data_IF_931774065780
#
_entry.id   IF_931774065780
#
_cell.length_a   1.000
_cell.length_b   1.000
_cell.length_c   1.000
_cell.angle_alpha   90.00
_cell.angle_beta   90.00
_cell.angle_gamma   90.00
#
_symmetry.space_group_name_H-M   'P 1'
#
loop_
_entity.id
_entity.type
_entity.pdbx_description
1 polymer ?
#
# COMPACT_ATOMS: atom_id res chain seq x y z
N UNK A 1 38.09 30.05 -55.45
CA UNK A 1 38.46 30.10 -54.00
C UNK A 1 39.08 31.44 -53.93
N UNK A 2 38.70 32.42 -53.25
CA UNK A 2 39.71 33.66 -52.87
C UNK A 2 40.74 33.53 -51.62
N UNK A 3 40.07 32.58 -50.84
CA UNK A 3 40.70 32.31 -49.25
C UNK A 3 41.48 30.92 -49.05
N UNK A 4 42.42 30.81 -48.74
CA UNK A 4 42.89 29.54 -48.07
C UNK A 4 43.32 29.94 -46.81
N UNK A 5 42.80 28.77 -45.72
CA UNK A 5 42.92 28.36 -44.68
C UNK A 5 43.75 27.30 -43.65
N UNK A 6 44.36 26.85 -43.37
CA UNK A 6 45.33 25.88 -43.13
C UNK A 6 45.67 26.09 -41.42
N UNK A 7 45.03 24.88 -40.77
CA UNK A 7 45.77 24.49 -39.57
C UNK A 7 46.84 23.81 -39.03
N UNK A 8 48.62 23.88 -38.05
CA UNK A 8 49.13 22.89 -37.96
C UNK A 8 48.00 21.40 -38.00
N UNK A 9 48.63 20.45 -38.50
CA UNK A 9 47.92 18.80 -39.02
C UNK A 9 48.21 18.33 -37.65
N UNK A 10 49.38 18.46 -36.63
CA UNK A 10 49.81 17.87 -35.59
C UNK A 10 48.81 18.02 -33.90
N UNK A 11 48.31 17.04 -33.81
CA UNK A 11 47.58 16.90 -32.67
C UNK A 11 48.30 17.14 -31.39
N UNK A 12 47.30 18.36 -30.49
CA UNK A 12 47.64 18.90 -29.90
C UNK A 12 47.27 17.83 -28.29
N UNK A 13 47.94 17.80 -27.53
CA UNK A 13 47.35 17.38 -26.46
C UNK A 13 47.33 17.89 -24.89
N UNK A 14 46.21 18.12 -24.26
CA UNK A 14 46.53 18.73 -23.16
C UNK A 14 45.70 18.26 -21.50
N UNK A 15 46.18 18.25 -20.42
CA UNK A 15 45.70 18.05 -18.92
C UNK A 15 44.42 19.00 -19.54
N UNK A 16 42.83 18.33 -18.95
CA UNK A 16 41.79 19.12 -18.04
C UNK A 16 42.44 20.09 -17.20
N UNK A 17 42.20 20.96 -17.37
CA UNK A 17 42.65 22.70 -16.74
C UNK A 17 43.23 23.27 -17.14
N UNK A 18 44.25 22.74 -18.38
CA UNK A 18 45.39 23.07 -18.85
C UNK A 18 44.95 24.25 -19.86
N UNK A 19 46.32 24.75 -20.56
CA UNK A 19 45.72 25.07 -21.46
C UNK A 19 46.80 25.17 -22.77
N UNK A 20 46.52 25.15 -24.11
CA UNK A 20 47.01 24.38 -25.27
C UNK A 20 46.68 25.80 -26.52
N UNK A 21 47.71 26.00 -27.44
CA UNK A 21 47.44 27.13 -28.25
C UNK A 21 47.57 25.97 -30.22
N UNK A 22 47.06 26.30 -30.92
CA UNK A 22 47.13 26.16 -32.50
C UNK A 22 47.51 27.18 -33.48
N UNK A 23 48.60 27.71 -34.11
CA UNK A 23 48.50 28.85 -35.16
C UNK A 23 47.62 28.20 -36.40
N UNK A 24 46.96 29.33 -36.62
CA UNK A 24 46.00 29.08 -37.94
C UNK A 24 47.01 30.16 -38.63
N UNK A 25 47.04 29.23 -40.28
CA UNK A 25 47.15 30.30 -40.72
C UNK A 25 46.34 31.02 -41.83
N UNK A 26 45.90 32.22 -42.32
CA UNK A 26 45.04 32.36 -43.17
C UNK A 26 45.55 33.35 -44.24
N UNK A 27 45.50 33.14 -45.90
CA UNK A 27 45.97 33.56 -46.74
C UNK A 27 44.91 34.40 -47.53
N UNK A 28 44.80 35.71 -47.79
CA UNK A 28 43.90 35.89 -48.67
C UNK A 28 44.41 35.78 -50.74
N UNK A 29 44.22 35.20 -51.40
CA UNK A 29 44.22 34.92 -52.70
C UNK A 29 43.71 35.92 -53.80
N UNK A 30 42.68 36.69 -52.98
CA UNK A 30 41.48 37.57 -53.95
C UNK A 30 42.81 38.88 -54.32
N UNK A 31 42.01 39.77 -54.98
CA UNK A 31 42.75 40.96 -55.59
C UNK A 31 42.21 42.02 -54.68
N UNK A 32 41.35 41.88 -54.12
CA UNK A 32 41.03 43.24 -52.74
C UNK A 32 41.32 43.08 -51.70
N UNK A 33 41.31 44.03 -50.43
CA UNK A 33 41.37 43.99 -49.33
C UNK A 33 40.06 43.22 -48.92
N UNK A 34 40.73 42.19 -47.71
CA UNK A 34 38.85 41.45 -47.53
C UNK A 34 39.01 41.22 -45.80
N UNK A 35 38.36 41.44 -45.11
CA UNK A 35 37.93 41.08 -43.46
C UNK A 35 37.77 39.73 -43.36
N UNK A 36 37.99 39.31 -42.46
CA UNK A 36 37.80 37.65 -42.10
C UNK A 36 37.17 37.64 -40.39
N UNK A 37 35.79 36.97 -40.51
CA UNK A 37 35.74 36.33 -39.33
C UNK A 37 36.26 35.35 -38.78
N UNK A 38 36.37 34.95 -37.47
CA UNK A 38 36.93 33.83 -37.26
C UNK A 38 36.57 32.84 -36.04
N UNK A 39 35.77 31.96 -36.36
CA UNK A 39 35.07 31.13 -35.10
C UNK A 39 35.37 29.89 -34.96
N UNK A 40 35.55 29.17 -33.63
CA UNK A 40 36.25 28.07 -33.52
C UNK A 40 34.38 27.17 -33.50
N UNK A 41 34.51 26.14 -34.36
CA UNK A 41 33.16 25.25 -34.37
C UNK A 41 33.68 23.88 -34.13
N UNK A 42 32.43 23.31 -33.31
CA UNK A 42 32.75 21.61 -32.98
C UNK A 42 32.69 21.34 -31.59
N UNK A 43 33.33 20.76 -31.09
CA UNK A 43 32.50 20.17 -29.21
C UNK A 43 33.72 21.19 -28.82
N UNK A 44 34.88 22.04 -29.44
CA UNK A 44 35.79 22.59 -28.07
C UNK A 44 35.03 23.97 -28.44
N UNK A 45 34.11 24.42 -28.89
CA UNK A 45 33.64 25.63 -28.90
C UNK A 45 33.12 26.73 -27.04
N UNK A 46 32.86 25.29 -26.55
CA UNK A 46 32.50 25.90 -25.10
C UNK A 46 34.06 26.03 -24.15
N UNK A 47 35.05 25.87 -24.88
CA UNK A 47 36.04 25.98 -24.30
C UNK A 47 37.69 26.18 -24.81
N UNK A 48 37.30 26.88 -25.93
CA UNK A 48 38.01 27.19 -26.88
C UNK A 48 37.68 28.94 -27.72
N UNK A 49 38.60 29.15 -28.18
CA UNK A 49 38.24 30.72 -28.43
C UNK A 49 39.86 31.06 -29.87
N UNK A 50 39.73 32.35 -30.62
CA UNK A 50 40.63 32.24 -31.32
C UNK A 50 40.91 33.83 -31.21
N UNK A 51 42.38 34.05 -31.39
CA UNK A 51 42.59 35.36 -31.29
C UNK A 51 43.62 35.77 -32.43
N UNK A 52 43.53 37.24 -33.06
CA UNK A 52 42.30 38.04 -33.02
C UNK A 52 41.39 37.20 -33.61
N UNK A 53 39.64 37.33 -33.32
CA UNK A 53 38.58 36.93 -33.61
C UNK A 53 38.32 37.92 -35.31
N UNK A 54 38.99 39.01 -35.50
CA UNK A 54 38.64 39.75 -36.62
C UNK A 54 40.06 40.07 -37.56
N UNK A 55 40.29 39.49 -38.51
CA UNK A 55 41.82 40.15 -39.52
C UNK A 55 41.12 41.04 -40.77
N UNK A 56 42.10 41.70 -40.76
CA UNK A 56 41.93 42.10 -42.39
C UNK A 56 43.36 42.37 -43.36
N UNK A 57 42.94 41.48 -44.41
CA UNK A 57 43.83 41.11 -45.24
C UNK A 57 44.45 41.76 -46.65
N UNK A 58 44.84 42.53 -47.26
CA UNK A 58 45.20 42.89 -48.21
C UNK A 58 45.53 41.79 -49.49
N UNK A 59 45.41 42.12 -51.06
CA UNK A 59 45.72 41.23 -51.63
C UNK A 59 47.06 40.22 -51.80
N UNK A 60 47.00 38.99 -51.70
CA UNK A 60 48.29 37.74 -52.02
C UNK A 60 48.85 38.26 -50.17
N UNK A 61 48.38 38.25 -49.02
CA UNK A 61 49.00 38.66 -47.56
C UNK A 61 48.71 37.71 -46.77
N UNK A 62 49.28 37.09 -45.84
CA UNK A 62 48.77 36.40 -44.95
C UNK A 62 48.63 36.78 -43.29
N UNK A 63 48.31 36.47 -42.06
CA UNK A 63 48.18 36.21 -41.20
C UNK A 63 47.76 35.22 -40.25
N UNK A 64 48.61 35.07 -38.79
CA UNK A 64 48.62 34.07 -38.14
C UNK A 64 47.61 34.54 -37.39
N UNK A 65 46.56 33.56 -37.11
CA UNK A 65 45.72 34.00 -35.77
C UNK A 65 45.98 32.26 -34.56
N UNK A 66 45.87 32.93 -33.23
CA UNK A 66 45.74 31.70 -32.57
C UNK A 66 44.27 30.83 -31.85
N UNK A 67 44.63 29.93 -31.86
CA UNK A 67 43.58 29.06 -31.68
C UNK A 67 44.02 28.52 -30.19
N UNK A 68 42.92 29.29 -29.15
CA UNK A 68 43.89 28.85 -27.63
C UNK A 68 42.33 27.33 -27.43
N UNK A 69 42.95 26.94 -26.56
CA UNK A 69 41.86 25.70 -25.75
C UNK A 69 42.46 25.92 -23.96
N UNK A 70 41.56 25.72 -23.23
CA UNK A 70 40.86 25.85 -22.21
C UNK A 70 40.01 25.05 -21.30
N UNK A 71 40.01 23.64 -21.70
CA UNK A 71 38.88 22.87 -21.38
C UNK A 71 39.54 22.81 -19.56
N UNK A 72 37.68 23.10 -19.19
CA UNK A 72 37.92 23.09 -17.70
C UNK A 72 37.74 21.09 -17.28
N UNK A 73 38.66 21.61 -16.08
CA UNK A 73 38.39 19.78 -15.12
C UNK A 73 37.79 19.49 -14.30
N UNK A 74 36.54 19.76 -15.82
CA UNK A 74 35.14 18.35 -15.36
C UNK A 74 34.97 17.62 -15.92
N UNK A 75 33.95 16.72 -15.85
CA UNK A 75 33.89 15.59 -16.31
C UNK A 75 32.71 15.46 -17.64
N UNK A 76 32.11 16.76 -17.36
CA UNK A 76 31.76 17.79 -18.71
C UNK A 76 32.67 17.28 -20.04
N UNK A 77 33.67 17.57 -19.91
CA UNK A 77 34.85 17.57 -21.15
C UNK A 77 35.38 15.88 -20.92
N UNK A 78 35.09 15.21 -22.43
CA UNK A 78 35.43 14.14 -22.51
C UNK A 78 36.87 13.81 -22.57
N UNK A 79 37.41 12.65 -22.04
CA UNK A 79 38.83 12.36 -22.63
C UNK A 79 38.69 11.94 -24.14
N UNK A 80 39.52 12.15 -25.14
CA UNK A 80 40.37 11.56 -26.31
C UNK A 80 39.94 12.53 -27.10
N UNK A 81 40.21 12.01 -28.06
CA UNK A 81 40.12 13.15 -29.75
C UNK A 81 39.04 13.86 -29.97
N UNK A 82 39.36 14.71 -29.95
CA UNK A 82 37.97 15.70 -30.47
C UNK A 82 38.48 16.81 -31.93
N UNK A 83 37.49 16.69 -32.95
CA UNK A 83 37.75 17.46 -33.89
C UNK A 83 37.01 18.55 -34.03
N UNK A 84 37.94 19.65 -34.20
CA UNK A 84 37.54 20.98 -34.03
C UNK A 84 37.66 21.68 -35.48
N UNK A 85 36.80 22.51 -35.66
CA UNK A 85 37.18 22.89 -36.92
C UNK A 85 37.18 24.85 -36.83
N UNK A 86 37.60 25.58 -37.46
CA UNK A 86 37.96 26.93 -37.48
C UNK A 86 37.31 27.27 -38.76
N UNK A 87 35.83 28.28 -38.53
CA UNK A 87 35.39 29.21 -39.19
C UNK A 87 35.71 30.27 -40.02
N UNK A 88 36.42 30.19 -40.89
CA UNK A 88 37.16 31.38 -41.74
C UNK A 88 35.90 32.19 -43.14
N UNK A 89 34.99 33.30 -42.27
CA UNK A 89 34.24 33.54 -42.89
C UNK A 89 34.88 34.68 -43.14
N UNK A 90 34.40 35.11 -44.98
CA UNK A 90 34.77 36.65 -45.39
C UNK A 90 34.03 37.65 -45.40
N UNK A 91 34.57 38.65 -45.10
CA UNK A 91 33.09 39.93 -45.09
C UNK A 91 32.16 39.87 -46.23
N UNK A 92 33.07 40.02 -47.80
CA UNK A 92 32.64 40.72 -48.84
C UNK A 92 31.72 39.46 -49.60
N UNK A 93 31.72 38.03 -49.16
CA UNK A 93 30.97 36.74 -49.32
C UNK A 93 31.46 35.62 -48.85
N UNK A 94 30.20 35.84 -47.93
CA UNK A 94 30.16 35.28 -46.34
C UNK A 94 29.52 33.26 -46.75
N UNK A 95 29.38 33.13 -48.35
CA UNK A 95 28.62 31.88 -48.52
C UNK A 95 30.49 31.50 -49.28
N UNK A 96 31.34 31.98 -48.91
CA UNK A 96 32.84 31.72 -49.55
C UNK A 96 33.83 30.79 -48.48
N UNK A 97 32.62 30.94 -46.87
CA UNK A 97 33.33 30.52 -45.82
C UNK A 97 34.28 29.11 -46.08
N UNK A 98 35.54 28.80 -45.45
CA UNK A 98 36.28 27.50 -45.14
C UNK A 98 36.02 27.64 -43.79
N UNK A 99 36.88 26.01 -43.63
CA UNK A 99 36.30 25.39 -42.28
C UNK A 99 37.91 24.47 -42.67
N UNK A 100 38.87 25.23 -42.32
CA UNK A 100 40.43 23.79 -41.67
C UNK A 100 39.94 23.09 -40.36
N UNK A 101 40.01 22.16 -40.58
CA UNK A 101 39.93 20.87 -39.60
C UNK A 101 41.22 20.69 -38.47
N UNK A 102 40.84 20.41 -37.26
CA UNK A 102 42.38 20.26 -36.35
C UNK A 102 41.35 19.07 -35.60
N UNK A 103 42.64 18.21 -35.19
CA UNK A 103 42.20 17.40 -33.82
C UNK A 103 43.19 18.09 -32.51
N UNK A 104 42.05 17.53 -31.28
CA UNK A 104 42.79 18.15 -29.68
C UNK A 104 42.46 16.76 -28.93
N UNK A 105 43.55 16.37 -28.37
CA UNK A 105 43.77 15.00 -27.20
C UNK A 105 43.03 16.05 -26.02
N UNK A 106 42.31 15.69 -24.96
CA UNK A 106 42.14 15.59 -24.16
C UNK A 106 42.54 14.19 -23.13
N UNK A 107 43.42 14.63 -22.05
CA UNK A 107 43.49 13.68 -21.54
C UNK A 107 42.90 13.41 -20.38
N UNK A 108 42.77 11.85 -19.98
CA UNK A 108 41.93 11.30 -18.72
C UNK A 108 42.55 11.69 -17.36
N UNK A 109 41.45 12.32 -16.72
CA UNK A 109 41.19 12.67 -15.57
C UNK A 109 40.65 11.67 -14.70
N UNK A 110 41.11 11.00 -12.94
CA UNK A 110 40.20 10.28 -12.72
C UNK A 110 39.94 10.95 -11.46
N UNK A 111 38.83 11.22 -10.93
CA UNK A 111 38.26 12.03 -9.32
C UNK A 111 37.04 11.24 -9.17
N UNK A 112 37.01 9.94 -8.48
CA UNK A 112 36.26 9.18 -7.74
C UNK A 112 36.00 9.22 -6.06
N UNK A 113 34.63 9.85 -5.47
CA UNK A 113 34.53 10.04 -4.62
C UNK A 113 33.28 8.98 -4.56
N UNK A 114 33.20 9.13 -2.91
CA UNK A 114 32.07 7.85 -2.21
C UNK A 114 31.33 8.37 -0.96
N UNK A 115 30.61 7.66 -0.39
CA UNK A 115 29.46 8.28 0.89
C UNK A 115 28.95 7.09 1.14
N UNK A 116 28.73 6.97 2.54
CA UNK A 116 27.89 5.62 3.34
C UNK A 116 26.81 5.70 3.25
N UNK A 117 25.36 5.79 3.07
CA UNK A 117 24.46 6.24 3.49
C UNK A 117 23.32 5.04 4.44
N UNK A 118 23.23 5.04 5.49
CA UNK A 118 23.16 5.74 6.59
C UNK A 118 24.63 5.32 6.96
N UNK A 119 25.38 6.46 7.72
CA UNK A 119 26.81 6.09 8.33
C UNK A 119 26.56 5.20 9.58
N UNK A 120 25.62 5.01 9.99
CA UNK A 120 25.41 4.40 11.33
C UNK A 120 24.04 3.43 11.09
N UNK A 121 23.74 2.56 10.98
CA UNK A 121 22.41 1.79 10.34
C UNK A 121 22.06 0.96 11.96
N UNK A 122 20.63 0.60 12.48
CA UNK A 122 20.07 0.29 13.65
C UNK A 122 19.46 -1.33 12.55
N UNK A 123 19.25 -2.26 13.54
CA UNK A 123 18.90 -3.49 13.48
C UNK A 123 19.25 -4.79 14.08
N UNK A 124 18.01 -5.38 14.08
CA UNK A 124 18.24 -7.29 15.01
C UNK A 124 19.13 -8.23 14.52
N UNK A 125 18.65 -8.04 13.28
CA UNK A 125 19.20 -9.25 12.76
C UNK A 125 20.48 -8.73 10.89
N UNK A 126 19.96 -7.40 10.65
CA UNK A 126 20.61 -6.85 9.40
C UNK A 126 19.84 -5.35 8.92
N UNK A 127 20.70 -4.72 8.92
CA UNK A 127 20.27 -3.58 8.05
C UNK A 127 21.15 -3.13 6.69
N UNK A 128 20.28 -2.51 5.79
CA UNK A 128 20.52 -2.12 4.31
C UNK A 128 21.39 -0.65 4.42
N UNK A 129 22.67 -0.62 3.87
CA UNK A 129 23.00 0.55 3.90
C UNK A 129 23.52 0.91 2.00
N UNK A 130 23.57 2.06 1.98
CA UNK A 130 23.57 2.35 0.39
C UNK A 130 25.23 3.00 0.06
N UNK A 131 26.26 2.76 -0.42
CA UNK A 131 27.48 3.45 -0.88
C UNK A 131 27.20 4.21 -2.27
N UNK A 132 27.21 5.68 -2.15
CA UNK A 132 26.96 6.56 -3.20
C UNK A 132 28.58 6.53 -4.01
N UNK A 133 28.48 6.21 -5.13
CA UNK A 133 29.62 6.25 -5.30
C UNK A 133 29.35 7.26 -6.82
N UNK A 134 29.81 8.42 -6.95
CA UNK A 134 30.66 9.12 -7.93
C UNK A 134 31.54 9.73 -8.98
N UNK A 135 31.54 9.32 -10.24
CA UNK A 135 32.72 9.95 -10.97
C UNK A 135 32.76 11.43 -11.77
N UNK A 136 33.43 12.02 -10.91
CA UNK A 136 33.71 13.46 -10.98
C UNK A 136 35.06 13.60 -12.11
N UNK A 137 35.84 12.33 -12.75
CA UNK A 137 36.69 12.17 -13.77
C UNK A 137 35.34 12.65 -15.20
N UNK A 138 36.57 12.93 -16.07
CA UNK A 138 36.10 12.59 -17.68
C UNK A 138 36.12 11.41 -18.47
N UNK A 139 35.89 10.13 -17.48
CA UNK A 139 36.29 8.74 -18.18
C UNK A 139 35.28 7.90 -17.51
N UNK A 140 34.64 6.68 -17.80
CA UNK A 140 33.74 5.97 -17.37
C UNK A 140 34.78 5.16 -16.24
N UNK A 141 34.65 5.11 -15.40
CA UNK A 141 35.22 4.12 -13.93
C UNK A 141 34.77 2.70 -13.51
N UNK A 142 34.95 1.93 -13.56
CA UNK A 142 34.62 0.93 -12.94
C UNK A 142 35.40 0.59 -11.59
N UNK A 143 34.37 0.49 -10.34
CA UNK A 143 34.87 0.40 -9.46
C UNK A 143 34.45 -1.07 -8.51
N UNK A 144 35.00 -1.72 -7.73
CA UNK A 144 34.65 -2.84 -6.96
C UNK A 144 34.57 -2.07 -5.70
N UNK A 145 33.35 -2.87 -4.94
CA UNK A 145 32.89 -2.85 -3.59
C UNK A 145 33.19 -3.49 -2.79
N UNK A 146 33.87 -3.46 -2.00
CA UNK A 146 34.42 -4.42 -0.60
C UNK A 146 34.03 -3.75 0.80
N UNK A 147 33.49 -4.76 1.46
CA UNK A 147 32.97 -4.32 2.71
C UNK A 147 33.66 -5.42 3.59
N UNK A 148 34.29 -4.97 4.80
CA UNK A 148 35.23 -6.02 6.04
C UNK A 148 34.81 -5.55 7.40
N UNK A 149 35.06 -6.24 8.08
CA UNK A 149 35.66 -5.69 9.68
C UNK A 149 36.39 -6.65 10.28
N UNK A 150 37.31 -5.98 11.44
CA UNK A 150 38.10 -6.50 11.90
C UNK A 150 37.99 -7.77 13.03
N UNK A 151 37.19 -7.39 13.52
CA UNK A 151 36.50 -8.54 14.52
C UNK A 151 35.50 -9.96 13.82
N UNK A 152 35.57 -10.13 12.50
CA UNK A 152 34.71 -11.22 11.81
C UNK A 152 33.49 -11.32 12.75
N UNK A 153 32.65 -10.17 12.98
CA UNK A 153 31.53 -10.18 13.97
C UNK A 153 30.16 -10.17 12.64
N UNK A 154 30.29 -9.60 11.30
CA UNK A 154 29.30 -8.86 10.67
C UNK A 154 29.63 -9.50 9.22
N UNK A 155 28.80 -10.35 8.08
CA UNK A 155 28.60 -10.56 7.08
C UNK A 155 28.21 -9.45 6.48
N UNK A 156 28.31 -9.49 5.22
CA UNK A 156 28.50 -8.74 4.33
C UNK A 156 27.76 -9.09 2.70
N UNK A 157 26.69 -8.70 2.00
CA UNK A 157 26.24 -8.82 1.24
C UNK A 157 26.01 -7.84 0.08
N UNK A 158 26.83 -7.88 -0.53
CA UNK A 158 27.15 -6.44 -1.92
C UNK A 158 26.82 -6.62 -2.99
N UNK A 159 25.93 -5.77 -3.82
CA UNK A 159 24.80 -5.98 -4.85
C UNK A 159 25.11 -4.36 -5.58
N UNK A 160 25.63 -4.69 -6.68
CA UNK A 160 26.45 -5.63 -7.12
C UNK A 160 28.19 -5.11 -6.86
N UNK A 161 28.80 -6.25 -6.86
CA UNK A 161 29.84 -6.14 -6.04
C UNK A 161 31.17 -5.22 -7.79
N UNK A 162 30.83 -4.73 -8.25
CA UNK A 162 31.41 -4.25 -9.44
C UNK A 162 30.05 -3.64 -10.26
N UNK A 163 30.75 -2.20 -10.15
CA UNK A 163 29.79 -1.23 -11.15
C UNK A 163 30.83 -0.28 -11.76
N UNK A 164 30.30 -0.18 -13.15
CA UNK A 164 30.56 0.97 -13.96
C UNK A 164 29.83 2.38 -13.84
N UNK A 165 30.52 3.50 -13.56
CA UNK A 165 30.35 4.46 -13.32
C UNK A 165 30.67 5.95 -14.44
N UNK A 166 29.60 6.21 -15.26
CA UNK A 166 30.10 7.02 -16.70
C UNK A 166 30.45 8.35 -15.78
N UNK A 167 31.37 9.63 -16.63
CA UNK A 167 31.41 10.24 -16.30
C UNK A 167 30.84 11.33 -16.05
N UNK A 168 30.80 11.93 -14.72
CA UNK A 168 30.06 13.26 -14.41
C UNK A 168 28.44 12.39 -13.70
N UNK A 169 28.62 11.44 -13.65
CA UNK A 169 27.42 10.42 -13.08
C UNK A 169 27.45 9.69 -11.41
N UNK A 170 26.54 9.34 -10.93
CA UNK A 170 26.95 8.66 -9.54
C UNK A 170 25.83 7.52 -9.51
N UNK A 171 26.13 6.18 -8.92
CA UNK A 171 25.47 4.89 -8.84
C UNK A 171 25.51 4.71 -7.60
N UNK A 172 24.44 4.31 -6.73
CA UNK A 172 24.46 3.42 -5.76
C UNK A 172 24.81 1.78 -5.46
N UNK A 173 25.50 1.61 -4.69
CA UNK A 173 25.70 0.54 -4.49
C UNK A 173 24.79 -0.11 -3.12
N UNK A 174 24.22 -0.81 -3.16
CA UNK A 174 23.34 -1.48 -1.87
C UNK A 174 24.56 -2.69 -1.38
N UNK A 175 24.26 -2.53 -0.18
CA UNK A 175 25.47 -3.20 1.15
C UNK A 175 24.24 -4.00 1.95
N UNK A 176 23.89 -4.77 1.99
CA UNK A 176 23.18 -5.29 3.37
C UNK A 176 24.49 -5.91 4.43
N UNK A 177 24.55 -5.62 5.46
CA UNK A 177 25.24 -5.70 6.98
C UNK A 177 24.24 -7.03 8.02
N UNK A 178 25.16 -7.66 8.20
CA UNK A 178 24.35 -8.59 8.92
C UNK A 178 25.16 -9.16 10.03
N UNK A 179 24.70 -8.90 11.72
CA UNK A 179 25.48 -9.61 12.27
C UNK A 179 25.88 -11.06 12.44
N UNK A 180 27.16 -11.64 13.14
CA UNK A 180 26.81 -13.25 12.91
C UNK A 180 26.37 -13.93 14.25
N UNK A 181 26.35 -13.80 14.79
CA UNK A 181 25.63 -14.14 16.05
C UNK A 181 24.26 -12.87 16.60
N UNK A 182 23.31 -13.26 17.17
CA UNK A 182 22.22 -12.87 17.30
C UNK A 182 22.03 -12.48 19.10
N UNK A 183 21.72 -10.99 19.30
CA UNK A 183 21.20 -10.77 20.52
C UNK A 183 20.15 -11.15 21.34
N UNK A 184 19.62 -12.04 22.11
CA UNK A 184 18.05 -12.07 22.67
C UNK A 184 18.16 -11.51 23.60
N UNK A 185 19.12 -11.12 24.30
CA UNK A 185 18.51 -10.27 25.52
C UNK A 185 20.06 -9.83 25.99
N UNK A 186 19.68 -8.24 26.04
CA UNK A 186 20.84 -7.12 26.72
C UNK A 186 20.96 -6.37 25.98
N UNK A 187 22.20 -5.18 26.32
CA UNK A 187 22.43 -4.00 25.51
C UNK A 187 22.40 -4.06 23.86
N UNK A 188 22.17 -2.98 23.49
CA UNK A 188 22.40 -2.75 22.52
C UNK A 188 23.97 -2.98 21.95
N UNK A 189 24.50 -3.78 20.79
CA UNK A 189 26.30 -3.80 20.58
C UNK A 189 26.36 -2.88 19.63
N UNK A 190 27.52 -2.72 19.49
CA UNK A 190 27.86 -1.33 18.39
C UNK A 190 29.17 -2.06 17.51
N UNK A 191 28.59 -2.42 16.06
CA UNK A 191 29.41 -3.37 15.67
C UNK A 191 30.10 -2.32 14.20
N UNK A 192 31.59 -1.60 14.14
CA UNK A 192 31.68 -0.81 13.30
C UNK A 192 32.68 -1.86 12.36
N UNK A 193 32.34 -1.21 11.01
CA UNK A 193 33.17 -2.24 9.52
C UNK A 193 33.65 -1.24 9.04
N UNK A 194 34.38 -1.43 7.89
CA UNK A 194 34.89 -0.37 6.98
C UNK A 194 34.59 -0.77 5.49
N UNK A 195 33.73 -0.48 4.67
CA UNK A 195 33.54 -0.30 3.15
C UNK A 195 34.77 0.33 2.55
N UNK A 196 35.69 -0.62 1.06
CA UNK A 196 36.11 -0.05 0.29
C UNK A 196 36.06 -0.17 -0.97
N UNK A 197 35.92 1.41 -1.80
CA UNK A 197 35.60 1.76 -3.20
C UNK A 197 36.59 1.74 -3.82
N UNK A 198 36.84 0.30 -4.54
CA UNK A 198 38.22 0.04 -5.08
C UNK A 198 38.14 0.49 -6.94
N UNK A 199 38.17 2.21 -7.35
CA UNK A 199 38.38 2.15 -8.77
C UNK A 199 39.53 1.58 -9.31
N UNK A 200 40.11 0.99 -10.53
CA UNK A 200 40.51 0.31 -11.42
C UNK A 200 41.59 1.09 -11.50
N UNK A 201 41.62 2.40 -11.51
CA UNK A 201 42.38 3.22 -12.09
C UNK A 201 42.19 5.00 -11.71
N UNK A 202 42.49 4.21 -10.06
CA UNK A 202 42.45 5.72 -9.15
C UNK A 202 43.07 5.19 -7.90
N UNK A 203 42.74 6.54 -6.82
CA UNK A 203 42.57 6.26 -5.26
C UNK A 203 41.39 5.47 -4.95
N UNK A 204 41.74 4.48 -4.11
CA UNK A 204 41.13 3.60 -3.41
C UNK A 204 39.93 4.83 -2.00
N UNK A 205 38.73 5.09 -2.18
CA UNK A 205 37.67 5.41 -0.78
C UNK A 205 37.43 4.92 0.16
N UNK A 206 38.08 4.98 1.58
CA UNK A 206 37.45 4.07 2.57
C UNK A 206 36.76 4.44 3.27
N UNK A 207 35.47 3.97 3.39
CA UNK A 207 34.29 4.51 4.14
C UNK A 207 34.14 3.73 5.86
N UNK A 208 33.96 4.58 6.22
CA UNK A 208 34.00 4.39 7.84
C UNK A 208 32.28 3.66 7.98
N UNK A 209 31.37 2.82 8.65
CA UNK A 209 30.30 2.66 9.00
C UNK A 209 30.10 1.76 10.28
N UNK A 210 29.05 1.72 11.01
CA UNK A 210 29.10 1.49 12.70
C UNK A 210 27.03 0.86 12.27
N UNK A 211 27.25 -0.61 12.24
CA UNK A 211 25.83 -1.48 12.70
C UNK A 211 25.69 -1.73 14.22
N UNK A 212 24.43 -1.17 14.84
CA UNK A 212 24.64 -1.11 16.09
C UNK A 212 22.99 -2.13 16.19
N UNK A 213 23.86 -3.35 16.69
CA UNK A 213 22.51 -4.91 17.12
C UNK A 213 22.10 -4.62 18.13
N UNK A 214 20.80 -4.67 17.80
CA UNK A 214 19.54 -4.34 18.63
C UNK A 214 19.08 -5.74 19.23
N UNK A 215 18.74 -6.02 20.72
CA UNK A 215 18.50 -7.27 21.24
C UNK A 215 17.08 -7.82 20.32
N UNK A 216 16.74 -8.56 20.60
CA UNK A 216 15.27 -9.33 19.84
C UNK A 216 14.54 -9.18 20.88
N UNK A 217 14.36 -9.29 22.02
CA UNK A 217 13.64 -9.01 22.79
C UNK A 217 13.78 -7.85 23.86
N UNK A 218 12.98 -6.75 23.31
CA UNK A 218 13.12 -5.57 24.49
C UNK A 218 12.74 -5.72 25.76
N UNK A 219 14.01 -5.08 27.08
CA UNK A 219 13.66 -5.33 27.94
C UNK A 219 12.04 -4.91 28.72
N UNK A 220 11.52 -4.11 28.19
CA UNK A 220 9.79 -3.90 28.60
C UNK A 220 8.78 -5.01 27.95
N UNK A 221 8.94 -5.66 27.28
CA UNK A 221 8.66 -7.01 27.17
C UNK A 221 8.07 -7.86 28.40
N UNK A 222 9.62 -8.15 28.89
CA UNK A 222 9.41 -9.14 29.91
C UNK A 222 8.79 -8.77 30.97
N UNK A 223 8.58 -7.18 31.48
CA UNK A 223 8.01 -6.18 32.39
C UNK A 223 6.27 -6.27 32.31
N UNK A 224 6.28 -6.11 31.13
CA UNK A 224 4.53 -6.47 30.62
C UNK A 224 4.35 -7.46 30.89
N UNK A 225 4.54 -8.78 30.48
CA UNK A 225 4.62 -10.53 30.73
C UNK A 225 4.52 -10.29 32.12
N UNK A 226 5.19 -9.82 32.94
CA UNK A 226 5.30 -10.11 34.50
C UNK A 226 3.96 -9.32 35.13
N UNK A 227 3.71 -8.16 34.54
CA UNK A 227 2.54 -7.36 34.79
C UNK A 227 1.47 -7.55 34.61
N UNK A 228 1.14 -8.58 33.21
CA UNK A 228 -0.31 -9.18 32.68
C UNK A 228 -0.08 -10.64 33.54
N UNK A 229 0.97 -10.94 33.63
CA UNK A 229 0.95 -12.86 34.88
C UNK A 229 -0.05 -11.92 36.19
N UNK A 230 0.39 -10.77 36.57
CA UNK A 230 -0.19 -10.59 37.85
C UNK A 230 -1.32 -10.07 37.51
N UNK A 231 -1.46 -9.23 36.60
CA UNK A 231 -2.98 -8.83 36.40
C UNK A 231 -3.89 -10.34 36.23
N UNK A 232 -3.59 -11.30 35.44
CA UNK A 232 -4.00 -12.32 35.52
C UNK A 232 -4.60 -13.17 36.65
N UNK A 233 -3.64 -13.23 37.82
CA UNK A 233 -3.31 -13.74 39.17
C UNK A 233 -4.96 -12.71 39.89
N UNK A 234 -4.51 -11.39 39.59
CA UNK A 234 -5.59 -10.49 40.42
C UNK A 234 -6.85 -10.67 40.14
N UNK A 235 -7.08 -10.57 38.90
CA UNK A 235 -8.88 -11.33 37.77
C UNK A 235 -8.94 -12.48 38.58
N UNK A 236 -8.28 -13.79 38.32
CA UNK A 236 -8.34 -14.86 39.19
C UNK A 236 -8.87 -14.60 40.51
N UNK A 237 -8.32 -14.11 41.50
CA UNK A 237 -8.38 -13.47 43.05
C UNK A 237 -9.63 -13.28 42.79
N UNK A 238 -9.93 -11.85 42.11
CA UNK A 238 -11.39 -11.23 42.04
C UNK A 238 -12.30 -12.17 41.99
N UNK A 239 -12.11 -13.02 40.58
CA UNK A 239 -13.20 -14.08 40.27
C UNK A 239 -13.63 -15.04 41.53
N UNK A 240 -12.37 -15.27 42.01
CA UNK A 240 -12.29 -16.88 43.11
C UNK A 240 -13.20 -16.02 44.54
N UNK A 241 -12.77 -14.86 44.94
CA UNK A 241 -13.44 -14.05 46.06
C UNK A 241 -14.71 -13.38 46.26
N UNK A 242 -15.20 -12.97 44.88
CA UNK A 242 -16.08 -11.73 45.12
C UNK A 242 -17.34 -12.17 43.80
N UNK A 243 -16.83 -12.70 43.08
CA UNK A 243 -17.73 -12.74 41.65
C UNK A 243 -18.45 -14.33 42.24
N UNK A 244 -17.41 -15.43 42.11
CA UNK A 244 -18.02 -16.79 42.30
C UNK A 244 -19.17 -17.16 43.24
N UNK A 245 -18.65 -16.87 44.84
CA UNK A 245 -19.65 -16.89 45.99
C UNK A 245 -21.17 -15.86 45.59
N UNK A 246 -21.42 -15.21 44.40
CA UNK A 246 -22.49 -14.24 44.35
C UNK A 246 -23.29 -15.39 43.07
N UNK A 247 -22.91 -15.63 42.34
CA UNK A 247 -23.26 -16.11 41.22
C UNK A 247 -23.85 -17.31 41.58
N UNK A 248 -22.89 -17.99 42.76
CA UNK A 248 -23.80 -19.42 43.11
C UNK A 248 -25.22 -18.97 44.22
N UNK A 249 -24.74 -17.91 45.05
CA UNK A 249 -26.00 -17.48 45.83
C UNK A 249 -27.31 -17.10 44.68
N UNK A 250 -27.02 -16.48 43.83
CA UNK A 250 -27.87 -15.47 42.34
C UNK A 250 -28.89 -16.99 42.06
N UNK A 251 -27.83 -18.32 41.53
CA UNK A 251 -28.07 -19.44 40.80
C UNK A 251 -29.61 -20.08 41.82
N UNK A 252 -28.75 -20.50 43.00
CA UNK A 252 -29.65 -20.88 44.12
C UNK A 252 -30.92 -20.25 44.21
N UNK A 253 -31.36 -18.93 44.27
CA UNK A 253 -32.11 -18.18 44.48
C UNK A 253 -33.45 -18.51 43.11
N UNK A 254 -32.60 -18.25 42.15
CA UNK A 254 -33.63 -18.93 41.03
C UNK A 254 -33.92 -20.59 40.61
N UNK A 255 -33.04 -21.07 41.21
CA UNK A 255 -33.54 -22.54 41.40
C UNK A 255 -34.75 -22.84 42.48
N UNK A 256 -34.69 -21.81 43.50
CA UNK A 256 -35.70 -22.11 44.97
C UNK A 256 -37.03 -21.81 44.19
N UNK A 257 -37.04 -19.88 43.23
CA UNK A 257 -38.28 -19.15 42.53
C UNK A 257 -38.65 -20.51 41.29
N UNK A 258 -37.92 -21.26 40.86
CA UNK A 258 -38.79 -22.49 39.72
C UNK A 258 -38.62 -23.68 40.94
N UNK A 259 -38.62 -24.13 41.93
CA UNK A 259 -39.37 -25.29 42.63
C UNK A 259 -40.56 -24.72 43.26
N UNK A 260 -40.72 -23.23 43.89
CA UNK A 260 -41.69 -22.71 44.43
C UNK A 260 -43.24 -22.54 43.08
N UNK A 261 -42.51 -22.27 42.21
CA UNK A 261 -43.24 -22.20 41.09
C UNK A 261 -44.18 -23.43 40.63
N UNK A 262 -43.32 -24.46 40.70
CA UNK A 262 -43.22 -25.76 40.31
C UNK A 262 -44.28 -26.33 41.39
N UNK A 263 -44.37 -25.82 42.17
CA UNK A 263 -45.52 -26.60 44.10
C UNK A 263 -46.49 -25.72 43.65
N UNK A 264 -46.49 -24.46 42.78
CA UNK A 264 -47.57 -23.53 42.82
C UNK A 264 -48.73 -24.25 41.80
N UNK A 265 -47.76 -24.53 40.97
CA UNK A 265 -48.23 -25.21 39.48
C UNK A 265 -48.65 -26.71 39.40
N UNK A 266 -48.21 -27.46 40.88
CA UNK A 266 -48.80 -28.63 41.38
C UNK A 266 -50.22 -28.82 41.97
N UNK A 267 -50.08 -27.57 42.76
CA UNK A 267 -51.40 -27.51 43.39
C UNK A 267 -52.08 -27.02 43.20
N UNK A 268 -52.28 -25.68 41.82
CA UNK A 268 -53.35 -25.90 40.66
C UNK A 268 -53.66 -27.10 39.86
N UNK A 269 -52.77 -27.95 39.25
CA UNK A 269 -53.03 -29.29 39.08
C UNK A 269 -53.97 -30.12 39.94
N UNK A 270 -53.83 -30.15 41.00
CA UNK A 270 -54.49 -30.84 42.02
C UNK A 270 -55.91 -30.80 41.97
N UNK A 271 -56.22 -28.97 42.33
CA UNK A 271 -57.38 -28.30 42.00
C UNK A 271 -58.16 -28.40 40.78
N UNK A 272 -57.58 -28.92 40.11
CA UNK A 272 -57.84 -28.74 38.21
C UNK A 272 -58.31 -30.03 37.94
N UNK A 273 -57.53 -31.07 39.37
CA UNK A 273 -58.40 -32.54 38.81
C UNK A 273 -59.25 -32.94 39.87
N UNK A 274 -59.40 -32.07 40.85
CA UNK A 274 -60.84 -32.29 41.28
C UNK A 274 -62.00 -31.70 40.86
N UNK A 275 -62.02 -30.68 40.26
CA UNK A 275 -63.02 -30.15 38.85
C UNK A 275 -62.88 -30.95 37.91
N UNK A 276 -62.14 -32.10 37.31
CA UNK A 276 -62.22 -32.52 36.40
C UNK A 276 -63.25 -34.07 37.17
N UNK A 277 -62.96 -34.23 38.15
CA UNK A 277 -63.41 -35.21 38.72
C UNK A 277 -65.17 -35.00 39.37
N UNK A 278 -65.30 -33.94 39.57
CA UNK A 278 -67.17 -33.12 38.99
C UNK A 278 -67.33 -33.47 37.78
N UNK A 279 -66.61 -32.95 36.60
CA UNK A 279 -66.97 -32.94 35.42
C UNK A 279 -67.26 -34.76 34.69
N UNK A 280 -66.49 -35.59 35.23
CA UNK A 280 -66.60 -36.91 35.33
C UNK A 280 -67.86 -37.51 35.65
N UNK A 281 -68.82 -37.32 36.91
CA UNK A 281 -69.94 -37.16 36.91
C UNK A 281 -71.19 -36.90 35.96
N UNK A 282 -70.93 -35.88 35.01
CA UNK A 282 -72.05 -35.40 34.02
C UNK A 282 -71.57 -36.40 32.57
N UNK A 283 -70.42 -37.13 32.08
CA UNK A 283 -70.12 -37.72 31.02
C UNK A 283 -70.80 -38.72 30.47
N UNK A 284 -70.96 -39.51 31.78
CA UNK A 284 -71.92 -40.86 31.88
C UNK A 284 -73.20 -41.07 31.60
N UNK A 285 -73.73 -40.03 30.64
CA UNK A 285 -74.70 -39.90 30.01
C UNK A 285 -74.89 -39.69 28.47
N UNK A 286 -73.64 -39.52 28.28
CA UNK A 286 -73.44 -39.22 26.73
C UNK A 286 -72.68 -41.00 26.00
N UNK A 287 -72.76 -41.99 26.50
CA UNK A 287 -71.54 -42.99 26.52
C UNK A 287 -72.21 -44.11 25.40
N UNK A 288 -73.23 -43.22 24.62
CA UNK A 288 -74.35 -44.55 23.69
C UNK A 288 -74.55 -43.96 22.24
N UNK A 289 -73.57 -42.80 22.07
CA UNK A 289 -73.35 -42.70 20.61
C UNK A 289 -72.16 -42.42 20.11
N UNK A 290 -71.27 -43.20 20.61
CA UNK A 290 -70.00 -42.72 19.88
C UNK A 290 -69.55 -44.27 19.93
N UNK A 291 -70.08 -45.57 19.57
CA UNK A 291 -69.50 -46.79 19.51
C UNK A 291 -69.34 -47.37 18.20
N UNK A 292 -68.88 -46.42 17.35
CA UNK A 292 -68.39 -47.11 15.48
C UNK A 292 -67.34 -45.88 15.29
N UNK A 293 -66.12 -46.07 14.97
CA UNK A 293 -65.25 -45.72 14.44
C UNK A 293 -64.33 -45.16 15.28
N UNK A 294 -63.39 -45.84 15.58
CA UNK A 294 -62.20 -45.55 15.83
C UNK A 294 -61.09 -46.96 16.20
N UNK A 295 -61.03 -48.03 15.78
CA UNK A 295 -60.35 -49.00 15.75
C UNK A 295 -59.79 -49.95 14.27
N UNK A 296 -59.51 -48.70 12.91
CA UNK A 296 -58.65 -49.40 12.26
C UNK A 296 -57.57 -48.27 12.40
N UNK A 297 -56.43 -48.58 12.38
CA UNK A 297 -55.22 -47.88 12.11
C UNK A 297 -54.65 -47.45 11.09
N UNK A 298 -54.49 -46.24 10.52
CA UNK A 298 -53.27 -46.18 9.74
C UNK A 298 -53.84 -46.16 8.29
N UNK A 299 -54.14 -45.69 7.35
CA UNK A 299 -54.16 -45.41 6.02
C UNK A 299 -54.76 -44.50 5.77
N UNK A 300 -53.95 -42.82 5.84
CA UNK A 300 -54.57 -41.86 5.55
C UNK A 300 -52.42 -40.83 5.71
N UNK A 301 -51.60 -41.32 4.63
CA UNK A 301 -51.04 -40.62 4.52
C UNK A 301 -51.32 -40.12 3.19
N UNK A 302 -51.85 -38.90 3.00
CA UNK A 302 -52.69 -37.98 1.57
C UNK A 302 -53.89 -37.24 2.51
N UNK A 303 -53.32 -36.25 3.52
CA UNK A 303 -54.28 -35.32 3.52
C UNK A 303 -53.13 -34.28 2.67
N UNK A 304 -52.86 -33.76 1.09
CA UNK A 304 -52.44 -32.77 1.17
C UNK A 304 -52.50 -31.72 1.42
N UNK A 305 -51.64 -31.06 1.95
CA UNK A 305 -51.77 -29.69 2.45
C UNK A 305 -52.42 -28.97 1.22
N UNK A 306 -53.29 -28.09 2.01
CA UNK A 306 -54.31 -27.26 0.15
C UNK A 306 -53.63 -26.82 -0.31
N UNK A 307 -53.19 -26.76 -1.35
CA UNK A 307 -52.38 -25.84 -2.15
C UNK A 307 -51.74 -24.79 -1.89
N UNK A 308 -50.78 -24.06 -1.95
CA UNK A 308 -50.19 -23.13 -1.09
C UNK A 308 -49.76 -22.19 -2.53
N UNK A 309 -50.13 -20.95 -2.35
CA UNK A 309 -49.60 -20.18 -3.52
C UNK A 309 -48.52 -19.69 -2.90
N UNK A 310 -46.99 -20.20 -3.64
CA UNK A 310 -45.69 -19.57 -3.27
C UNK A 310 -45.49 -18.56 -4.71
N UNK A 311 -45.51 -16.88 -3.83
CA UNK A 311 -45.21 -15.75 -4.67
C UNK A 311 -43.30 -15.40 -4.11
N UNK A 312 -42.45 -15.55 -5.04
CA UNK A 312 -41.69 -14.58 -4.75
C UNK A 312 -41.67 -13.15 -4.28
N UNK A 313 -41.10 -12.68 -3.26
CA UNK A 313 -41.07 -11.73 -2.82
C UNK A 313 -39.11 -11.28 -2.90
N UNK A 314 -39.11 -9.89 -3.21
CA UNK A 314 -37.51 -9.47 -2.38
C UNK A 314 -37.73 -7.74 -2.80
N UNK A 315 -37.48 -6.99 -2.09
CA UNK A 315 -37.51 -5.43 -1.90
C UNK A 315 -36.28 -5.13 -1.18
N UNK A 316 -35.69 -3.64 -1.70
CA UNK A 316 -34.71 -3.22 -1.10
C UNK A 316 -35.48 -2.42 0.12
N UNK A 317 -34.88 -2.69 1.18
CA UNK A 317 -35.51 -1.21 2.61
C UNK A 317 -34.58 -0.37 2.71
N UNK A 318 -34.33 0.89 2.66
CA UNK A 318 -33.58 2.17 2.89
C UNK A 318 -33.58 2.69 3.82
N UNK A 319 -32.72 3.00 4.24
CA UNK A 319 -32.37 4.14 5.43
C UNK A 319 -31.46 5.04 5.52
N UNK A 320 -32.23 6.00 5.06
CA UNK A 320 -31.03 7.51 5.24
C UNK A 320 -31.79 8.41 6.30
N UNK A 321 -30.50 8.60 7.44
CA UNK A 321 -30.66 9.21 8.88
C UNK A 321 -29.11 9.85 9.23
N UNK A 322 -29.62 11.14 9.80
CA UNK A 322 -28.27 11.69 10.73
C UNK A 322 -28.68 10.96 12.33
N UNK A 323 -29.55 10.55 12.64
CA UNK A 323 -30.14 9.72 14.03
C UNK A 323 -30.55 8.39 13.93
N UNK A 324 -31.44 8.13 14.75
CA UNK A 324 -32.03 6.71 14.05
C UNK A 324 -33.15 7.07 13.14
N UNK A 325 -33.49 6.09 12.52
CA UNK A 325 -34.31 5.66 11.37
C UNK A 325 -34.84 4.35 11.12
N UNK A 326 -35.87 3.98 10.35
CA UNK A 326 -36.28 2.17 10.25
C UNK A 326 -36.83 2.29 9.10
N UNK A 327 -37.05 1.21 8.12
CA UNK A 327 -37.99 0.88 6.92
C UNK A 327 -38.01 -0.58 7.25
N UNK A 328 -39.68 -0.88 6.60
CA UNK A 328 -40.24 -2.06 6.74
C UNK A 328 -41.12 -2.81 5.42
N UNK A 329 -41.27 -3.56 5.63
CA UNK A 329 -42.16 -4.78 4.56
C UNK A 329 -43.34 -5.23 5.82
N UNK A 330 -44.50 -4.28 5.13
CA UNK A 330 -45.56 -5.46 5.84
C UNK A 330 -45.59 -6.78 5.06
N UNK A 331 -46.35 -8.01 6.25
CA UNK A 331 -46.68 -9.17 5.47
C UNK A 331 -48.13 -9.50 5.39
N UNK A 332 -48.66 -9.61 4.14
CA UNK A 332 -49.93 -9.60 4.68
C UNK A 332 -50.52 -10.32 5.37
N UNK A 333 -51.78 -9.91 5.42
CA UNK A 333 -52.82 -11.07 6.21
C UNK A 333 -52.90 -11.95 5.87
N UNK A 334 -53.10 -13.06 6.30
CA UNK A 334 -53.89 -14.47 5.22
C UNK A 334 -52.54 -14.59 4.89
N UNK A 335 -51.04 -14.16 4.53
CA UNK A 335 -49.86 -14.78 3.79
C UNK A 335 -48.74 -15.46 5.24
N UNK A 336 -47.95 -16.09 4.73
CA UNK A 336 -46.43 -15.76 5.69
C UNK A 336 -45.40 -16.21 4.81
N UNK A 337 -44.63 -15.12 5.45
CA UNK A 337 -42.96 -14.67 4.70
C UNK A 337 -42.18 -15.73 5.11
N UNK A 338 -41.56 -16.45 4.31
CA UNK A 338 -40.25 -17.25 4.24
C UNK A 338 -38.92 -16.41 3.65
N UNK A 339 -38.61 -16.21 4.72
CA UNK A 339 -37.28 -15.41 4.15
C UNK A 339 -36.22 -16.31 3.87
N UNK A 340 -35.54 -15.91 3.25
CA UNK A 340 -34.25 -16.94 2.80
C UNK A 340 -32.54 -16.24 2.63
N UNK A 341 -33.00 -14.79 2.43
CA UNK A 341 -32.15 -14.22 2.23
C UNK A 341 -32.10 -12.87 2.33
N UNK A 342 -31.02 -12.54 3.25
CA UNK A 342 -30.21 -11.10 3.42
C UNK A 342 -29.13 -10.39 2.63
N UNK A 343 -29.28 -9.33 2.29
CA UNK A 343 -28.35 -8.94 1.83
C UNK A 343 -28.20 -7.19 2.82
N UNK A 344 -27.33 -7.04 3.68
CA UNK A 344 -27.03 -5.72 4.30
C UNK A 344 -26.14 -5.21 3.70
N UNK A 345 -26.03 -3.65 3.39
CA UNK A 345 -25.38 -3.00 2.30
C UNK A 345 -24.71 -1.33 3.24
N UNK A 346 -23.74 -1.09 3.21
CA UNK A 346 -22.95 0.17 4.29
C UNK A 346 -21.99 0.58 3.14
N UNK A 347 -22.72 1.17 2.03
CA UNK A 347 -21.44 1.43 1.33
C UNK A 347 -20.41 2.85 1.56
N UNK A 348 -21.40 3.72 1.96
CA UNK A 348 -20.55 5.09 2.24
C UNK A 348 -19.68 4.65 3.80
N UNK A 349 -19.86 3.61 4.47
CA UNK A 349 -18.78 3.04 5.75
C UNK A 349 -19.31 4.00 6.77
N UNK A 350 -20.41 3.98 6.79
CA UNK A 350 -21.21 4.31 8.03
C UNK A 350 -20.57 4.10 9.50
N UNK A 351 -20.81 4.34 10.54
CA UNK A 351 -20.95 4.05 11.72
C UNK A 351 -21.78 4.10 12.66
N UNK A 352 -21.74 3.42 13.60
CA UNK A 352 -23.38 3.38 14.13
C UNK A 352 -24.13 1.68 14.41
N UNK A 353 -24.89 1.56 14.15
CA UNK A 353 -25.68 0.01 14.48
C UNK A 353 -26.81 0.05 13.25
N UNK A 354 -27.03 -1.62 13.46
CA UNK A 354 -27.96 -1.75 12.50
C UNK A 354 -28.70 -2.87 13.09
N UNK A 355 -29.96 -3.20 13.11
CA UNK A 355 -31.23 -4.05 13.40
C UNK A 355 -31.93 -4.62 12.49
N UNK A 356 -32.06 -5.64 12.28
CA UNK A 356 -33.11 -6.35 11.77
C UNK A 356 -34.38 -7.18 12.47
N UNK A 357 -35.41 -7.33 12.32
CA UNK A 357 -36.43 -7.74 13.23
C UNK A 357 -37.64 -8.19 12.09
N UNK A 358 -38.51 -9.37 12.23
CA UNK A 358 -39.51 -9.61 12.24
C UNK A 358 -41.02 -9.57 13.35
N UNK A 359 -41.87 -8.40 13.36
CA UNK A 359 -42.36 -8.49 14.37
C UNK A 359 -41.18 -8.26 15.73
N UNK A 360 -41.88 -8.50 16.79
CA UNK A 360 -41.10 -8.02 17.38
C UNK A 360 -39.60 -8.92 18.12
N UNK A 361 -39.34 -10.02 17.01
CA UNK A 361 -38.20 -10.61 17.02
C UNK A 361 -37.07 -10.03 16.89
N UNK A 362 -36.09 -9.88 17.52
CA UNK A 362 -34.92 -9.35 16.75
C UNK A 362 -33.88 -10.47 15.99
N UNK A 363 -33.62 -10.34 14.65
CA UNK A 363 -33.19 -11.58 13.90
C UNK A 363 -31.57 -11.25 13.92
N UNK A 364 -31.12 -9.91 13.55
CA UNK A 364 -29.57 -9.32 13.45
C UNK A 364 -29.33 -8.46 14.36
N UNK A 365 -28.26 -8.18 15.20
CA UNK A 365 -27.92 -6.84 15.32
C UNK A 365 -26.23 -6.89 15.01
N UNK A 366 -26.01 -5.82 14.19
CA UNK A 366 -24.64 -5.53 13.45
C UNK A 366 -24.31 -4.53 13.91
N UNK A 367 -22.91 -3.98 14.00
CA UNK A 367 -22.13 -2.77 13.99
C UNK A 367 -21.82 -2.28 12.81
N UNK A 368 -22.59 -1.05 11.94
CA UNK A 368 -22.03 -1.05 10.71
C UNK A 368 -20.67 -0.56 10.47
N UNK A 369 -19.58 -0.27 10.93
CA UNK A 369 -17.98 -0.16 10.94
C UNK A 369 -17.69 -2.01 10.81
N UNK A 370 -18.44 -2.65 10.83
CA UNK A 370 -18.29 -4.18 10.94
C UNK A 370 -18.47 -4.37 9.09
N UNK A 371 -19.10 -4.46 8.39
CA UNK A 371 -19.62 -4.56 6.88
C UNK A 371 -19.53 -3.54 5.98
N UNK A 372 -19.22 -3.69 4.60
CA UNK A 372 -19.93 -2.76 3.41
C UNK A 372 -20.85 -3.70 2.45
N UNK A 373 -20.47 -4.80 2.89
CA UNK A 373 -21.83 -5.88 2.49
C UNK A 373 -21.67 -6.92 3.03
N UNK A 374 -22.57 -7.22 3.36
CA UNK A 374 -22.95 -8.55 3.97
C UNK A 374 -24.26 -9.36 4.23
N UNK A 375 -23.97 -10.45 3.65
CA UNK A 375 -25.19 -11.30 2.73
C UNK A 375 -25.58 -12.56 3.71
N UNK A 376 -26.39 -12.70 3.87
CA UNK A 376 -27.09 -14.27 5.09
C UNK A 376 -27.80 -14.72 4.03
N UNK A 377 -27.30 -16.09 3.89
CA UNK A 377 -28.12 -17.34 2.90
C UNK A 377 -28.37 -18.41 3.60
N UNK A 378 -29.91 -18.40 4.21
CA UNK A 378 -31.02 -19.72 4.94
C UNK A 378 -31.15 -20.69 4.53
N UNK A 379 -30.71 -22.20 4.61
CA UNK A 379 -30.95 -23.40 4.03
C UNK A 379 -32.60 -23.30 4.71
N UNK A 380 -32.87 -22.82 5.99
CA UNK A 380 -34.03 -23.35 6.64
C UNK A 380 -34.79 -21.89 6.41
N UNK A 381 -35.90 -21.63 5.88
CA UNK A 381 -36.47 -19.54 5.92
C UNK A 381 -36.84 -19.61 7.39
N UNK A 382 -36.27 -18.23 7.59
CA UNK A 382 -36.80 -17.51 8.94
C UNK A 382 -38.28 -17.30 8.32
N UNK A 383 -39.30 -17.29 9.53
CA UNK A 383 -40.95 -17.22 8.91
C UNK A 383 -41.62 -16.45 9.72
N UNK A 384 -41.85 -15.43 9.08
CA UNK A 384 -42.59 -14.32 9.75
C UNK A 384 -44.26 -14.17 9.00
N UNK A 385 -44.92 -13.53 9.94
CA UNK A 385 -46.64 -14.02 9.76
C UNK A 385 -47.71 -13.04 9.34
N UNK A 386 -48.24 -12.93 8.58
CA UNK A 386 -49.52 -12.46 8.53
C UNK A 386 -49.98 -11.10 9.37
N UNK A 387 -49.67 -10.33 8.95
CA UNK A 387 -50.17 -8.95 10.31
C UNK A 387 -48.71 -8.43 10.99
N UNK A 388 -47.21 -9.02 10.96
CA UNK A 388 -45.78 -8.33 11.08
C UNK A 388 -45.41 -7.69 10.05
N UNK A 389 -44.40 -7.13 10.46
CA UNK A 389 -43.49 -6.32 9.46
C UNK A 389 -42.34 -7.58 9.79
N UNK A 390 -41.48 -6.94 8.22
CA UNK A 390 -40.16 -6.97 8.72
C UNK A 390 -39.39 -5.68 8.80
N UNK A 391 -38.58 -5.35 9.47
CA UNK A 391 -37.81 -4.43 10.02
C UNK A 391 -36.36 -3.93 9.75
N UNK A 392 -36.04 -2.99 9.02
CA UNK A 392 -34.48 -2.58 9.17
C UNK A 392 -34.68 -1.07 10.03
N UNK A 393 -33.70 -1.57 11.50
CA UNK A 393 -33.73 -0.18 11.97
C UNK A 393 -32.19 0.47 12.04
N UNK A 394 -32.03 1.54 11.76
CA UNK A 394 -30.27 2.28 11.58
C UNK A 394 -30.64 3.21 13.13
N UNK A 395 -29.32 2.89 13.73
CA UNK A 395 -28.66 4.24 14.77
C UNK A 395 -27.03 4.89 14.29
N UNK A 396 -27.40 5.91 13.14
CA UNK A 396 -26.38 6.71 12.83
C UNK A 396 -25.59 7.16 14.26
N UNK A 397 -24.67 6.74 14.04
CA UNK A 397 -23.48 7.88 14.76
C UNK A 397 -22.48 8.41 14.12
N UNK A 398 -21.79 8.08 13.23
CA UNK A 398 -21.30 8.99 12.14
C UNK A 398 -21.72 8.43 11.15
N UNK A 399 -21.24 9.46 9.97
CA UNK A 399 -21.75 9.35 8.29
C UNK A 399 -20.42 9.26 7.57
N UNK A 400 -20.14 8.15 7.05
CA UNK A 400 -19.05 7.95 6.48
C UNK A 400 -18.62 8.93 5.47
N UNK A 401 -17.53 8.66 4.97
CA UNK A 401 -17.12 9.85 3.86
C UNK A 401 -16.06 8.83 2.65
N UNK A 402 -17.07 8.58 1.65
CA UNK A 402 -16.73 7.71 0.37
C UNK A 402 -15.71 8.74 -0.32
N UNK A 403 -14.12 7.89 -0.36
CA UNK A 403 -13.20 8.73 -1.54
C UNK A 403 -13.47 9.17 -2.54
N UNK A 404 -13.15 10.52 -3.26
CA UNK A 404 -13.94 11.18 -4.76
C UNK A 404 -15.58 11.92 -4.42
N UNK A 405 -16.00 11.42 -3.29
CA UNK A 405 -17.29 12.12 -3.48
C UNK A 405 -17.98 13.15 -2.45
N UNK A 406 -18.63 13.94 -2.49
CA UNK A 406 -18.73 15.19 -1.86
C UNK A 406 -19.21 14.59 -0.15
N UNK A 407 -18.76 14.94 0.90
CA UNK A 407 -19.18 14.19 1.80
C UNK A 407 -20.66 14.14 2.66
N UNK A 408 -21.17 13.06 2.57
CA UNK A 408 -23.06 13.08 2.85
C UNK A 408 -22.90 13.41 4.30
N UNK A 409 -24.15 14.29 4.86
CA UNK A 409 -24.91 14.16 5.55
C UNK A 409 -25.60 13.15 6.85
N UNK A 410 -25.91 12.50 6.07
CA UNK A 410 -26.23 11.71 6.75
C UNK A 410 -25.94 9.82 6.55
N UNK A 411 -26.29 8.92 7.16
CA UNK A 411 -25.90 7.75 7.23
C UNK A 411 -27.15 6.93 6.14
N UNK A 412 -26.60 6.04 5.42
CA UNK A 412 -27.57 5.25 4.01
C UNK A 412 -26.77 3.98 4.15
N UNK A 413 -27.64 2.96 4.43
CA UNK A 413 -27.71 2.28 5.14
C UNK A 413 -29.15 1.13 4.71
N UNK A 414 -28.89 -0.27 4.07
CA UNK A 414 -30.14 -1.05 3.32
C UNK A 414 -30.11 -2.55 3.47
N UNK A 415 -30.83 -2.93 3.43
CA UNK A 415 -31.31 -4.53 3.22
C UNK A 415 -32.08 -4.51 2.28
N UNK A 416 -31.58 -5.35 1.41
CA UNK A 416 -32.09 -5.72 0.30
C UNK A 416 -32.61 -7.63 1.13
N UNK A 417 -33.81 -8.44 0.65
CA UNK A 417 -34.42 -9.38 1.44
C UNK A 417 -35.11 -9.92 0.19
N UNK A 418 -35.29 -11.55 0.27
CA UNK A 418 -35.43 -12.52 -1.05
C UNK A 418 -36.01 -13.71 0.43
N UNK A 419 -37.25 -14.24 -0.75
CA UNK A 419 -38.10 -15.51 -0.14
C UNK A 419 -39.43 -15.46 -0.83
N UNK A 420 -40.10 -16.24 0.25
CA UNK A 420 -41.36 -16.22 -0.58
C UNK A 420 -42.58 -16.05 0.14
N UNK A 421 -43.49 -14.96 -0.34
CA UNK A 421 -45.11 -15.42 0.31
C UNK A 421 -45.75 -16.35 0.10
N UNK A 422 -46.14 -17.10 0.93
CA UNK A 422 -46.85 -18.09 0.89
C UNK A 422 -48.47 -18.26 1.63
N UNK A 423 -49.27 -18.22 0.75
CA UNK A 423 -50.80 -18.02 0.87
C UNK A 423 -51.46 -19.26 0.74
N UNK A 424 -52.81 -19.50 1.55
CA UNK A 424 -53.98 -20.62 0.93
C UNK A 424 -54.07 -20.27 -0.32
N UNK A 425 -53.97 -21.33 -1.35
CA UNK A 425 -54.73 -21.25 -2.72
C UNK A 425 -56.11 -20.57 -2.10
N UNK A 426 -56.76 -20.33 -3.24
CA UNK A 426 -58.52 -19.93 -3.34
C UNK A 426 -58.84 -21.29 -4.01
N UNK A 427 -60.39 -21.39 -3.26
CA UNK A 427 -61.19 -22.85 -3.57
C UNK A 427 -61.79 -22.60 -4.66
N UNK A 428 -61.79 -23.68 -5.37
CA UNK A 428 -62.32 -23.54 -6.13
C UNK A 428 -63.05 -23.22 -6.77
N UNK A 429 -63.86 -22.28 -7.84
CA UNK A 429 -64.74 -21.45 -8.08
C UNK A 429 -66.12 -22.71 -8.14
N UNK A 430 -67.02 -22.84 -8.15
CA UNK A 430 -68.37 -24.06 -8.21
C UNK A 430 -68.84 -24.36 -9.76
#
# INVERSE_FOLDING_TARGET
MATTATLDPSPVTLDPGGVATVPLQIHNSGTIVEGYRLEVVGPAVGWASVEPAEVTLYPDTSATATVMFFPPRSADVAAGELRYGVRVVPDAHPEQAVVPEGAVEVLPFSDTTAELIPRTSHGRRSARVRVAVDNRGNRPVTVALRASDQARLVSFDVRPEVSTVAPGQATFVDVRVRPDTTIWRGPARTLPYTAVVDPRDGTSVTLDGTYVQEPMVPHSLVKALVLALLLLLALAALWVYLLAPRVESAAQAAAAEQVEQAEAKAEQATAAAEEAGAAAGAAQGSATSAGQAAEQAAVTAGQTAPPAVQTPVGERLQVATDGSGSASFPIPDGSTLQLTDIVLSNPQGDFGRVVVEVGERELFDSALENFRDLDYHFITPIVGSGGQELTITVDCNTVGAPPGAEPPDECDTSMYFGGLLVTPAPAPAP
#
